data_IF_504335474817
#
_entry.id   IF_504335474817
#
_cell.length_a   1.000
_cell.length_b   1.000
_cell.length_c   1.000
_cell.angle_alpha   90.00
_cell.angle_beta   90.00
_cell.angle_gamma   90.00
#
_symmetry.space_group_name_H-M   'P 1'
#
loop_
_entity.id
_entity.type
_entity.pdbx_description
1 polymer ?
#
# COMPACT_ATOMS: atom_id res chain seq x y z
N UNK A 1 -67.28 37.01 -12.90
CA UNK A 1 -66.92 36.47 -12.14
C UNK A 1 -66.14 35.06 -11.47
N UNK A 2 -64.95 36.03 -11.47
CA UNK A 2 -63.60 34.82 -11.62
C UNK A 2 -63.59 34.86 -9.68
N UNK A 3 -63.42 33.42 -10.15
CA UNK A 3 -62.25 33.08 -8.43
C UNK A 3 -61.23 31.99 -8.32
N UNK A 4 -60.54 33.01 -8.17
CA UNK A 4 -58.92 32.36 -8.03
C UNK A 4 -59.19 31.09 -6.49
N UNK A 5 -58.35 30.15 -7.09
CA UNK A 5 -57.87 28.97 -6.01
C UNK A 5 -56.76 29.92 -5.23
N UNK A 6 -56.65 29.50 -3.80
CA UNK A 6 -55.59 29.93 -2.59
C UNK A 6 -54.76 28.39 -2.36
N UNK A 7 -53.49 29.05 -2.81
CA UNK A 7 -51.96 28.26 -2.92
C UNK A 7 -52.24 27.75 -1.28
N UNK A 8 -51.65 26.72 -0.90
CA UNK A 8 -51.55 26.45 0.17
C UNK A 8 -50.07 26.50 0.33
N UNK A 9 -49.18 27.29 0.92
CA UNK A 9 -47.70 27.03 1.04
C UNK A 9 -47.18 25.69 2.02
N UNK A 10 -46.56 24.46 1.69
CA UNK A 10 -45.87 23.29 2.96
C UNK A 10 -44.82 23.89 2.44
N UNK A 11 -43.84 24.72 3.63
CA UNK A 11 -42.20 24.51 3.66
C UNK A 11 -42.00 23.58 4.01
N UNK A 12 -41.67 22.25 3.46
CA UNK A 12 -40.47 21.16 4.32
C UNK A 12 -39.45 22.56 4.16
N UNK A 13 -38.71 22.51 5.12
CA UNK A 13 -37.07 22.71 5.39
C UNK A 13 -36.50 21.13 5.52
N UNK A 14 -36.04 20.82 4.38
CA UNK A 14 -35.04 19.69 4.29
C UNK A 14 -33.86 20.39 4.30
N UNK A 15 -33.33 20.16 5.28
CA UNK A 15 -31.87 20.28 6.19
C UNK A 15 -31.27 19.68 5.21
N UNK A 16 -30.19 19.99 4.62
CA UNK A 16 -29.05 19.19 3.47
C UNK A 16 -27.93 19.26 4.49
N UNK A 17 -27.80 18.37 5.30
CA UNK A 17 -25.95 18.01 5.75
C UNK A 17 -25.34 17.61 4.63
N UNK A 18 -24.76 18.16 3.98
CA UNK A 18 -23.96 18.81 3.29
C UNK A 18 -22.99 17.71 4.32
N UNK A 19 -22.77 16.17 4.08
CA UNK A 19 -21.27 15.77 4.36
C UNK A 19 -19.91 16.14 3.57
N UNK A 20 -19.54 17.03 4.33
CA UNK A 20 -17.97 17.50 4.12
C UNK A 20 -17.21 16.19 4.13
N UNK A 21 -16.50 15.84 2.79
CA UNK A 21 -15.45 14.24 2.45
C UNK A 21 -13.98 14.72 3.18
N UNK A 22 -13.91 16.10 3.37
CA UNK A 22 -12.65 16.37 3.95
C UNK A 22 -12.55 15.98 5.32
N UNK A 23 -13.54 16.23 5.98
CA UNK A 23 -13.51 15.64 7.53
C UNK A 23 -13.30 14.26 7.81
N UNK A 24 -13.75 13.24 6.87
CA UNK A 24 -13.50 12.59 7.15
C UNK A 24 -12.22 11.36 6.74
N UNK A 25 -11.56 12.07 5.65
CA UNK A 25 -9.74 11.47 5.70
C UNK A 25 -8.97 11.87 6.85
N UNK A 26 -9.13 12.97 7.04
CA UNK A 26 -8.28 13.66 8.22
C UNK A 26 -8.06 12.77 9.33
N UNK A 27 -9.31 12.73 9.81
CA UNK A 27 -10.05 12.00 11.29
C UNK A 27 -9.60 10.37 11.00
N UNK A 28 -9.36 9.70 9.76
CA UNK A 28 -8.80 8.10 9.04
C UNK A 28 -7.09 8.24 9.92
N UNK A 29 -6.83 9.59 9.47
CA UNK A 29 -5.41 9.09 9.34
C UNK A 29 -4.82 9.47 10.54
N UNK A 30 -5.48 10.56 11.19
CA UNK A 30 -4.62 10.64 12.61
C UNK A 30 -4.91 10.05 13.40
N UNK A 31 -6.43 8.91 13.54
CA UNK A 31 -6.59 7.42 14.11
C UNK A 31 -5.50 6.59 13.82
N UNK A 32 -5.01 6.31 12.80
CA UNK A 32 -4.25 5.78 12.69
C UNK A 32 -2.97 5.40 13.15
N UNK A 33 -2.15 6.54 12.90
CA UNK A 33 -1.01 7.45 13.39
C UNK A 33 -0.62 6.97 14.58
N UNK A 34 -1.91 7.04 15.54
CA UNK A 34 -1.99 6.97 17.10
C UNK A 34 -1.43 5.10 17.56
N UNK A 35 -2.25 4.18 16.56
CA UNK A 35 -2.10 3.17 17.03
C UNK A 35 -1.31 2.01 16.21
N UNK A 36 -0.40 2.46 14.90
CA UNK A 36 0.65 1.95 14.30
C UNK A 36 1.74 2.87 14.46
N UNK A 37 1.93 3.62 15.50
CA UNK A 37 3.52 2.98 15.70
C UNK A 37 3.79 2.12 16.10
N UNK A 38 5.23 1.53 15.31
CA UNK A 38 5.63 0.24 15.97
C UNK A 38 6.18 0.97 17.17
N UNK A 39 6.22 0.53 18.07
CA UNK A 39 7.28 1.23 19.50
C UNK A 39 8.42 0.26 18.83
N UNK A 40 9.17 1.23 18.23
CA UNK A 40 10.80 0.72 18.15
C UNK A 40 10.33 0.33 19.53
N UNK A 41 10.97 -1.09 19.00
CA UNK A 41 11.36 -1.79 20.07
C UNK A 41 12.92 -1.59 20.28
N UNK A 42 13.56 -0.21 20.99
CA UNK A 42 14.73 -0.10 20.93
C UNK A 42 15.20 -1.57 21.85
N UNK A 43 15.75 -2.18 20.66
CA UNK A 43 16.80 -3.44 21.29
C UNK A 43 17.92 -2.65 21.70
N UNK A 44 17.35 -2.55 23.30
CA UNK A 44 18.67 -2.22 24.16
C UNK A 44 18.83 -2.97 24.70
N UNK A 45 19.55 -4.35 24.02
CA UNK A 45 19.93 -5.92 24.94
C UNK A 45 21.33 -5.53 23.87
N UNK A 46 21.92 -5.16 23.86
CA UNK A 46 23.43 -4.93 23.56
C UNK A 46 24.11 -5.11 25.28
N UNK A 47 24.62 -6.39 25.91
CA UNK A 47 25.15 -6.67 27.02
C UNK A 47 26.83 -5.95 26.76
N UNK A 48 26.74 -4.79 27.25
CA UNK A 48 27.86 -3.69 27.60
C UNK A 48 28.70 -5.04 28.50
N UNK A 49 29.69 -5.77 27.47
CA UNK A 49 30.79 -6.41 28.56
C UNK A 49 31.59 -5.34 29.16
N UNK A 50 31.11 -4.90 30.49
CA UNK A 50 31.65 -4.31 31.45
C UNK A 50 33.17 -5.49 31.86
N UNK A 51 33.79 -4.96 31.05
CA UNK A 51 35.44 -5.00 31.29
C UNK A 51 36.48 -4.06 32.19
N UNK A 52 35.40 -3.65 33.62
CA UNK A 52 36.20 -2.81 34.29
C UNK A 52 36.32 -4.19 35.13
N UNK A 53 37.45 -4.45 35.63
CA UNK A 53 38.39 -5.13 36.67
C UNK A 53 39.44 -3.90 36.66
N UNK A 54 39.19 -3.14 37.32
CA UNK A 54 39.82 -2.28 37.97
C UNK A 54 39.97 -2.09 38.86
N UNK A 55 41.40 -3.17 39.63
CA UNK A 55 41.33 -3.03 40.80
C UNK A 55 41.45 -1.65 41.46
N UNK A 56 40.30 -1.45 42.38
CA UNK A 56 40.66 -0.01 43.68
C UNK A 56 41.14 -0.63 44.90
N UNK A 57 42.20 -0.86 44.75
CA UNK A 57 42.62 -1.08 46.65
C UNK A 57 43.05 0.43 47.07
N UNK A 58 41.71 0.50 47.71
CA UNK A 58 42.27 2.08 48.47
C UNK A 58 42.11 1.35 49.72
N UNK A 59 43.82 1.72 50.21
CA UNK A 59 44.44 1.68 51.44
C UNK A 59 44.20 2.89 51.84
N UNK A 60 42.98 2.75 52.65
CA UNK A 60 42.57 3.97 53.56
C UNK A 60 43.30 3.36 55.01
N UNK A 61 44.59 3.17 56.06
CA UNK A 61 45.16 3.25 56.51
C UNK A 61 44.43 4.15 57.78
N UNK A 62 43.77 4.01 58.43
CA UNK A 62 43.30 4.35 60.12
C UNK A 62 43.48 3.91 61.55
N UNK A 63 44.52 3.64 61.79
CA UNK A 63 45.09 2.93 62.92
C UNK A 63 44.56 3.60 64.12
N UNK A 64 43.84 2.88 64.70
CA UNK A 64 42.96 3.02 65.94
C UNK A 64 44.08 1.85 66.63
N UNK A 65 44.33 2.31 67.85
CA UNK A 65 45.01 1.05 68.90
C UNK A 65 43.83 0.31 69.34
N UNK A 66 43.17 -0.94 69.57
CA UNK A 66 42.67 -1.73 70.45
C UNK A 66 43.15 -2.96 70.83
N UNK A 67 43.26 -3.33 71.62
CA UNK A 67 43.83 -4.73 72.36
C UNK A 67 43.59 -5.88 71.26
N UNK A 68 44.64 -6.89 71.24
CA UNK A 68 45.33 -8.03 70.62
C UNK A 68 43.70 -9.54 70.09
N UNK A 69 42.77 -9.16 71.55
CA UNK A 69 41.60 -10.42 71.20
C UNK A 69 40.56 -10.61 70.60
N UNK A 70 40.34 -9.46 70.26
CA UNK A 70 39.02 -9.26 69.25
C UNK A 70 38.92 -8.89 67.77
N UNK A 71 40.62 -8.70 67.73
CA UNK A 71 40.68 -8.35 66.20
C UNK A 71 40.57 -9.70 64.72
N UNK A 72 41.12 -11.26 66.17
CA UNK A 72 40.81 -12.44 64.99
C UNK A 72 39.12 -13.04 64.90
N UNK A 73 38.64 -12.39 65.64
CA UNK A 73 37.14 -12.67 65.49
C UNK A 73 36.37 -11.55 64.33
N UNK A 74 36.57 -10.53 64.36
CA UNK A 74 36.37 -9.80 63.85
C UNK A 74 36.75 -9.79 61.97
N UNK A 75 38.10 -10.03 61.70
CA UNK A 75 38.64 -10.29 60.61
C UNK A 75 38.18 -11.75 59.96
N UNK A 76 38.02 -12.91 60.60
CA UNK A 76 37.34 -13.98 60.28
C UNK A 76 35.61 -13.78 59.64
N UNK A 77 34.95 -12.66 60.72
CA UNK A 77 33.56 -12.52 60.00
C UNK A 77 33.92 -11.52 58.95
N UNK A 78 34.63 -10.16 58.91
CA UNK A 78 34.88 -9.72 57.79
C UNK A 78 35.07 -10.85 56.07
N UNK A 79 35.75 -11.87 56.51
CA UNK A 79 36.23 -12.61 55.59
C UNK A 79 34.75 -13.54 54.88
N UNK A 80 33.94 -14.05 56.36
CA UNK A 80 32.96 -14.94 55.73
C UNK A 80 31.68 -14.29 54.71
N UNK A 81 31.82 -12.79 55.46
CA UNK A 81 30.77 -11.96 54.47
C UNK A 81 31.38 -11.23 52.97
N UNK A 82 32.52 -11.35 52.61
CA UNK A 82 33.16 -11.40 51.72
C UNK A 82 32.81 -12.64 50.87
N UNK A 83 33.06 -14.25 51.54
CA UNK A 83 33.16 -15.21 50.42
C UNK A 83 31.29 -15.24 50.61
N UNK A 84 30.25 -15.48 51.27
CA UNK A 84 28.92 -14.89 51.04
C UNK A 84 28.47 -14.14 49.99
N UNK A 85 28.91 -12.62 49.82
CA UNK A 85 28.90 -12.02 48.67
C UNK A 85 29.40 -12.68 47.68
N UNK A 86 30.27 -13.28 47.22
CA UNK A 86 31.14 -13.41 46.21
C UNK A 86 30.17 -15.19 45.74
N UNK A 87 29.61 -16.05 46.79
CA UNK A 87 28.74 -17.06 46.33
C UNK A 87 27.80 -16.38 45.61
N UNK A 88 26.91 -15.66 46.54
CA UNK A 88 25.79 -14.89 45.98
C UNK A 88 25.53 -14.18 44.49
N UNK A 89 27.19 -13.01 44.11
CA UNK A 89 27.06 -12.89 43.22
C UNK A 89 27.59 -13.74 42.15
N UNK A 90 27.96 -14.54 42.40
CA UNK A 90 28.21 -16.26 41.56
C UNK A 90 26.96 -16.81 41.01
N UNK A 91 26.36 -17.06 42.24
CA UNK A 91 25.05 -17.26 41.78
C UNK A 91 24.11 -16.83 40.61
N UNK A 92 24.38 -15.06 41.51
CA UNK A 92 23.26 -14.49 40.04
C UNK A 92 24.11 -14.21 38.66
N UNK A 93 25.26 -14.16 38.63
CA UNK A 93 25.77 -14.35 37.03
C UNK A 93 25.45 -15.87 36.75
N UNK A 94 25.64 -17.05 36.81
CA UNK A 94 24.72 -18.19 36.95
C UNK A 94 23.42 -17.70 36.36
N UNK A 95 22.72 -17.49 37.29
CA UNK A 95 21.21 -17.23 36.78
C UNK A 95 20.69 -16.43 35.56
N UNK A 96 21.40 -15.21 35.52
CA UNK A 96 21.60 -14.38 34.36
C UNK A 96 22.07 -14.90 32.72
N UNK A 97 23.27 -16.08 32.98
CA UNK A 97 23.55 -17.03 32.20
C UNK A 97 22.89 -17.68 32.01
N UNK A 98 22.08 -18.18 32.39
CA UNK A 98 20.86 -19.55 32.68
C UNK A 98 19.54 -18.82 31.81
N UNK A 99 18.91 -17.71 31.70
CA UNK A 99 18.20 -17.18 31.30
C UNK A 99 18.08 -16.77 30.03
N UNK A 100 19.63 -16.18 29.63
CA UNK A 100 20.04 -15.42 28.44
C UNK A 100 20.47 -16.67 27.61
N UNK A 101 20.39 -17.93 27.88
CA UNK A 101 20.67 -19.24 26.68
C UNK A 101 19.20 -19.23 26.74
N UNK A 102 18.09 -19.44 27.67
CA UNK A 102 16.87 -19.97 27.37
C UNK A 102 16.30 -19.11 26.61
N UNK A 103 16.35 -17.60 26.66
CA UNK A 103 15.95 -16.70 25.73
C UNK A 103 16.67 -17.17 24.29
N UNK A 104 17.84 -17.02 24.21
CA UNK A 104 18.23 -17.53 22.57
C UNK A 104 17.55 -18.74 22.05
N UNK A 105 17.17 -19.83 22.67
CA UNK A 105 17.02 -20.92 22.39
C UNK A 105 15.49 -20.65 22.09
N UNK A 106 14.90 -20.03 22.79
CA UNK A 106 13.42 -19.10 22.39
C UNK A 106 13.26 -18.86 21.32
N UNK A 107 13.96 -17.75 20.99
CA UNK A 107 14.57 -16.91 19.45
C UNK A 107 14.86 -18.56 18.42
N UNK A 108 15.82 -18.76 18.47
CA UNK A 108 16.29 -20.05 17.60
C UNK A 108 15.11 -20.99 17.03
N UNK A 109 14.04 -21.07 18.25
CA UNK A 109 12.79 -21.86 18.19
C UNK A 109 11.78 -21.23 17.19
N UNK A 110 11.76 -19.99 17.53
CA UNK A 110 10.60 -19.34 16.58
C UNK A 110 11.18 -18.94 15.21
N UNK A 111 12.12 -18.74 15.08
CA UNK A 111 12.93 -18.63 13.41
C UNK A 111 12.64 -19.71 12.68
N UNK A 112 13.06 -21.04 13.65
CA UNK A 112 13.08 -22.55 13.02
C UNK A 112 11.73 -22.55 12.16
N UNK A 113 10.30 -22.09 13.42
CA UNK A 113 9.33 -22.16 13.25
C UNK A 113 8.69 -21.45 11.93
N UNK A 114 9.30 -19.82 11.65
CA UNK A 114 9.08 -19.15 10.48
C UNK A 114 9.58 -19.26 9.33
N UNK A 115 10.80 -19.89 9.52
CA UNK A 115 11.51 -20.96 7.94
C UNK A 115 10.86 -21.76 7.54
N UNK A 116 9.89 -22.56 8.55
CA UNK A 116 8.87 -23.95 8.33
C UNK A 116 7.69 -23.21 7.54
N UNK A 117 7.82 -22.50 8.21
CA UNK A 117 6.01 -21.47 7.58
C UNK A 117 6.25 -20.77 6.17
N UNK A 118 7.29 -20.50 5.82
CA UNK A 118 7.57 -19.75 4.65
C UNK A 118 8.29 -20.78 3.44
N UNK A 119 8.74 -22.66 4.23
CA UNK A 119 8.86 -22.97 3.43
C UNK A 119 8.05 -23.76 3.06
N UNK A 120 6.66 -24.35 3.87
CA UNK A 120 5.72 -24.73 3.82
C UNK A 120 4.54 -23.73 2.77
N UNK A 121 4.76 -22.46 2.74
CA UNK A 121 4.14 -21.56 2.08
C UNK A 121 4.43 -21.41 0.47
N UNK A 122 6.02 -21.65 0.56
CA UNK A 122 6.61 -21.87 -0.49
C UNK A 122 5.95 -22.73 -1.37
N UNK A 123 6.14 -24.27 -0.57
CA UNK A 123 5.96 -25.62 -1.38
C UNK A 123 4.26 -25.70 -1.53
N UNK A 124 3.47 -24.76 -0.41
CA UNK A 124 2.14 -24.60 -1.63
C UNK A 124 1.76 -23.51 -2.77
N UNK A 125 2.55 -22.44 -2.79
CA UNK A 125 2.75 -22.10 -4.19
C UNK A 125 3.69 -22.47 -5.31
N UNK A 126 4.58 -23.18 -4.92
CA UNK A 126 4.29 -24.35 -5.99
C UNK A 126 3.80 -25.15 -6.87
N UNK A 127 2.68 -25.78 -5.36
CA UNK A 127 1.75 -26.74 -5.54
C UNK A 127 0.89 -26.18 -6.85
N UNK A 128 0.28 -25.17 -6.11
CA UNK A 128 -0.37 -23.88 -6.99
C UNK A 128 -0.19 -23.95 -8.32
N UNK A 129 1.49 -23.17 -8.59
CA UNK A 129 1.76 -23.08 -9.30
C UNK A 129 1.68 -24.21 -10.36
N UNK A 130 2.03 -25.22 -9.90
CA UNK A 130 2.16 -26.90 -11.25
C UNK A 130 0.66 -26.96 -11.22
N UNK A 131 -0.36 -26.39 -10.13
CA UNK A 131 -1.62 -27.00 -10.47
C UNK A 131 -1.95 -26.53 -11.50
N UNK A 132 -2.00 -24.63 -11.78
CA UNK A 132 -1.93 -23.60 -12.44
C UNK A 132 -1.23 -24.10 -13.83
N UNK A 133 -0.35 -24.35 -14.02
CA UNK A 133 0.74 -24.97 -15.05
C UNK A 133 0.15 -26.29 -16.15
N UNK A 134 -0.80 -26.79 -14.95
CA UNK A 134 -1.89 -28.01 -15.78
C UNK A 134 -2.54 -27.35 -16.06
N UNK A 135 -3.27 -26.77 -15.84
CA UNK A 135 -4.69 -26.03 -16.18
C UNK A 135 -4.03 -24.83 -17.53
N UNK A 136 -2.87 -24.32 -17.54
CA UNK A 136 -2.38 -23.56 -18.38
C UNK A 136 -1.87 -24.36 -19.79
N UNK A 137 -1.61 -25.32 -19.50
CA UNK A 137 -1.05 -26.75 -20.79
C UNK A 137 -2.66 -27.22 -21.30
N UNK A 138 -3.59 -26.45 -20.55
CA UNK A 138 -5.25 -27.32 -21.13
C UNK A 138 -5.68 -25.83 -21.76
N UNK A 139 -5.73 -24.67 -20.96
CA UNK A 139 -6.00 -23.41 -21.82
C UNK A 139 -4.88 -22.76 -22.81
N UNK A 140 -3.83 -23.44 -23.05
CA UNK A 140 -2.50 -22.65 -23.74
C UNK A 140 -2.45 -21.18 -24.24
N UNK A 141 -1.62 -20.56 -23.41
CA UNK A 141 -1.58 -19.31 -24.13
C UNK A 141 -1.50 -18.11 -23.25
N UNK A 142 -3.16 -18.09 -23.00
CA UNK A 142 -3.46 -16.71 -22.34
C UNK A 142 -3.06 -16.33 -21.05
N UNK A 143 -2.91 -17.47 -19.88
CA UNK A 143 -2.73 -17.61 -19.00
C UNK A 143 -1.06 -17.08 -18.90
N UNK A 144 -0.15 -17.36 -19.75
CA UNK A 144 1.05 -17.14 -19.81
C UNK A 144 1.25 -16.07 -20.35
N UNK A 145 0.83 -14.91 -21.00
CA UNK A 145 0.71 -13.46 -20.83
C UNK A 145 0.29 -12.86 -19.41
N UNK A 146 -0.97 -13.01 -19.09
CA UNK A 146 -1.00 -12.55 -17.67
C UNK A 146 -0.59 -12.37 -16.47
N UNK A 147 -0.14 -13.80 -16.24
CA UNK A 147 0.92 -14.21 -15.36
C UNK A 147 2.55 -13.51 -15.50
N UNK A 148 2.87 -13.40 -16.81
CA UNK A 148 3.97 -12.45 -17.37
C UNK A 148 4.13 -10.92 -16.89
N UNK A 149 2.84 -10.66 -17.12
CA UNK A 149 2.08 -9.15 -17.43
C UNK A 149 2.14 -8.80 -15.61
N UNK A 150 1.41 -9.52 -14.78
CA UNK A 150 1.27 -9.61 -13.11
C UNK A 150 2.82 -9.67 -12.55
N UNK A 151 4.15 -10.15 -13.18
CA UNK A 151 5.31 -10.47 -12.70
C UNK A 151 5.73 -9.27 -12.78
N UNK A 152 5.43 -8.73 -14.21
CA UNK A 152 5.84 -7.27 -14.80
C UNK A 152 5.55 -6.08 -14.35
N UNK A 153 4.23 -6.06 -13.50
CA UNK A 153 3.54 -5.17 -13.05
C UNK A 153 4.04 -4.89 -11.15
N UNK A 154 4.67 -6.29 -10.99
CA UNK A 154 5.63 -6.22 -9.45
C UNK A 154 6.34 -5.98 -9.44
N UNK A 155 7.37 -5.68 -10.22
CA UNK A 155 8.55 -4.94 -10.49
C UNK A 155 8.24 -3.77 -10.92
N UNK A 156 7.74 -3.42 -11.54
CA UNK A 156 7.21 -1.88 -11.81
C UNK A 156 6.62 -1.11 -10.47
N UNK A 157 5.73 -1.71 -9.22
CA UNK A 157 5.42 -1.19 -8.35
C UNK A 157 7.09 -0.79 -7.58
N UNK A 158 7.74 -2.30 -7.48
CA UNK A 158 9.09 -1.59 -6.91
C UNK A 158 9.78 -0.53 -7.04
N UNK A 159 9.90 -0.24 -8.48
CA UNK A 159 11.06 0.51 -9.57
C UNK A 159 10.32 1.86 -8.98
N UNK A 160 8.80 2.09 -9.26
CA UNK A 160 8.09 2.87 -8.79
C UNK A 160 8.07 3.56 -7.07
N UNK A 161 8.24 2.65 -6.48
CA UNK A 161 8.67 3.25 -5.14
C UNK A 161 10.28 3.98 -5.03
N UNK A 162 11.46 3.41 -5.69
CA UNK A 162 12.42 3.79 -5.75
C UNK A 162 12.40 5.13 -6.50
N UNK A 163 11.75 5.68 -7.26
CA UNK A 163 11.34 6.88 -8.43
C UNK A 163 10.95 7.66 -7.37
N UNK A 164 10.08 7.25 -6.12
CA UNK A 164 9.15 8.35 -5.63
C UNK A 164 10.46 8.26 -4.26
N UNK A 165 11.19 7.39 -3.81
CA UNK A 165 11.99 8.11 -2.90
C UNK A 165 13.46 8.75 -3.40
N UNK A 166 13.73 8.79 -4.29
CA UNK A 166 14.68 9.93 -5.38
C UNK A 166 14.41 11.16 -5.28
N UNK A 167 12.58 11.13 -5.88
CA UNK A 167 12.28 12.17 -6.15
C UNK A 167 11.77 13.04 -4.74
N UNK A 168 11.76 12.17 -3.53
CA UNK A 168 11.59 13.50 -2.36
C UNK A 168 13.10 13.17 -1.96
N UNK A 169 14.38 12.65 -1.84
CA UNK A 169 15.18 13.03 -1.68
C UNK A 169 16.26 14.67 -2.41
N UNK A 170 15.34 14.58 -3.78
CA UNK A 170 15.61 15.79 -4.41
C UNK A 170 14.91 16.89 -4.41
N UNK A 171 13.70 16.40 -4.05
CA UNK A 171 13.13 17.96 -3.45
C UNK A 171 13.76 18.43 -1.58
N UNK A 172 13.77 17.70 -1.15
CA UNK A 172 14.56 17.82 -0.39
C UNK A 172 16.22 18.69 -0.33
N UNK A 173 16.76 18.41 -1.25
CA UNK A 173 18.14 18.96 -1.65
C UNK A 173 18.39 20.23 -1.70
N UNK A 174 16.88 20.69 -2.32
CA UNK A 174 16.91 22.53 -3.31
C UNK A 174 17.75 22.15 -4.61
N UNK A 175 17.69 21.11 -5.36
CA UNK A 175 17.84 20.85 -6.73
C UNK A 175 17.87 22.03 -7.87
N UNK A 176 18.42 22.48 -8.41
CA UNK A 176 17.78 23.16 -9.60
C UNK A 176 16.24 22.79 -10.58
N UNK A 177 15.75 23.68 -11.03
CA UNK A 177 14.52 23.25 -11.61
C UNK A 177 14.64 22.27 -13.16
N UNK A 178 15.88 22.16 -13.64
CA UNK A 178 15.95 21.86 -14.48
C UNK A 178 16.59 20.35 -14.69
N UNK A 179 17.17 19.93 -12.97
CA UNK A 179 17.19 18.70 -12.44
C UNK A 179 15.92 17.84 -11.77
N UNK A 180 15.45 18.95 -11.34
CA UNK A 180 14.24 18.32 -10.92
C UNK A 180 12.80 17.31 -11.79
N UNK A 181 13.24 18.93 -12.80
CA UNK A 181 12.10 18.01 -14.55
C UNK A 181 12.58 16.74 -14.87
N UNK A 182 14.33 16.25 -14.79
CA UNK A 182 14.61 14.69 -15.41
C UNK A 182 14.23 14.08 -14.35
N UNK A 183 13.90 14.07 -13.15
CA UNK A 183 13.02 12.98 -12.21
C UNK A 183 11.88 12.83 -12.49
N UNK A 184 10.88 14.25 -12.55
CA UNK A 184 9.78 14.42 -12.67
C UNK A 184 9.24 13.56 -14.17
N UNK A 185 9.99 13.72 -15.03
CA UNK A 185 9.74 12.94 -16.24
C UNK A 185 10.41 11.95 -16.44
N UNK A 186 11.35 11.15 -15.60
CA UNK A 186 11.75 9.51 -15.34
C UNK A 186 10.33 9.11 -14.38
N UNK A 187 9.48 9.82 -13.68
CA UNK A 187 8.72 9.28 -12.73
C UNK A 187 7.09 9.15 -13.95
N UNK A 188 7.12 10.15 -14.81
CA UNK A 188 5.93 10.27 -15.61
C UNK A 188 6.05 9.11 -16.75
N UNK A 189 7.46 8.89 -17.56
CA UNK A 189 7.64 7.76 -18.50
C UNK A 189 7.54 6.80 -17.89
N UNK A 190 7.43 6.29 -16.46
CA UNK A 190 7.39 4.90 -15.79
C UNK A 190 5.92 4.64 -15.73
N UNK A 191 4.99 5.33 -15.68
CA UNK A 191 3.69 5.30 -15.79
C UNK A 191 3.11 5.17 -17.33
N UNK A 192 4.00 5.71 -18.30
CA UNK A 192 3.58 5.17 -20.01
C UNK A 192 4.01 3.92 -19.91
N UNK A 193 5.14 3.07 -18.93
CA UNK A 193 5.80 1.60 -19.52
C UNK A 193 4.38 0.99 -18.95
N UNK A 194 4.06 1.57 -17.82
CA UNK A 194 3.20 0.99 -16.91
C UNK A 194 1.93 0.53 -17.95
N UNK A 195 1.47 1.71 -18.79
CA UNK A 195 0.02 1.96 -19.78
C UNK A 195 0.71 1.20 -20.53
N UNK A 196 1.82 1.01 -21.47
CA UNK A 196 2.13 -0.08 -22.65
C UNK A 196 2.06 -1.56 -22.27
N UNK A 197 2.31 -1.80 -21.17
CA UNK A 197 2.16 -3.33 -20.52
C UNK A 197 1.20 -4.06 -20.16
N UNK A 198 -0.19 -2.70 -19.63
CA UNK A 198 -1.43 -2.96 -19.93
C UNK A 198 -2.24 -2.95 -21.24
N UNK A 199 -1.47 -2.31 -22.10
CA UNK A 199 -2.10 -2.20 -23.76
C UNK A 199 -2.29 -3.62 -24.35
N UNK A 200 -0.55 -4.06 -23.62
CA UNK A 200 -0.32 -5.31 -24.28
C UNK A 200 -1.18 -6.87 -23.69
N UNK A 201 -1.09 -6.57 -22.39
CA UNK A 201 -2.07 -7.31 -21.57
C UNK A 201 -3.30 -7.35 -22.29
N UNK A 202 -4.05 -6.02 -22.21
CA UNK A 202 -5.14 -6.13 -23.17
C UNK A 202 -5.79 -7.08 -24.37
N UNK A 203 -4.72 -7.33 -24.84
CA UNK A 203 -5.04 -7.78 -26.23
C UNK A 203 -4.81 -9.38 -25.96
N UNK A 204 -4.50 -10.11 -24.93
CA UNK A 204 -4.24 -10.92 -24.57
C UNK A 204 -5.56 -11.40 -23.02
N UNK A 205 -5.91 -10.60 -22.29
CA UNK A 205 -7.05 -10.90 -21.64
C UNK A 205 -7.53 -9.46 -21.26
N UNK A 206 -8.38 -8.63 -21.74
CA UNK A 206 -9.12 -7.74 -21.92
C UNK A 206 -9.93 -7.63 -19.90
N UNK A 207 -10.31 -9.02 -19.68
CA UNK A 207 -11.36 -9.63 -18.68
C UNK A 207 -10.44 -8.84 -17.61
N UNK A 208 -9.58 -9.78 -17.76
CA UNK A 208 -8.77 -9.96 -16.05
C UNK A 208 -7.57 -8.64 -15.65
N UNK A 209 -7.60 -7.33 -16.87
CA UNK A 209 -6.99 -6.34 -16.58
C UNK A 209 -8.58 -4.80 -15.77
N UNK A 210 -10.17 -5.39 -16.98
CA UNK A 210 -10.54 -4.62 -16.65
C UNK A 210 -11.55 -4.64 -15.15
N UNK A 211 -11.43 -6.28 -14.69
CA UNK A 211 -11.76 -6.66 -13.03
C UNK A 211 -10.74 -6.30 -11.95
N UNK A 212 -9.38 -6.23 -12.94
CA UNK A 212 -8.52 -5.75 -11.89
C UNK A 212 -7.52 -7.15 -11.18
N UNK A 213 -7.80 -8.23 -11.62
CA UNK A 213 -7.96 -9.37 -11.21
C UNK A 213 -6.24 -9.57 -10.10
N UNK A 214 -5.24 -8.78 -10.63
CA UNK A 214 -3.86 -8.58 -10.54
C UNK A 214 -3.76 -7.84 -9.43
N UNK A 215 -4.70 -6.83 -8.99
CA UNK A 215 -5.08 -6.30 -7.44
C UNK A 215 -5.48 -6.26 -6.44
N UNK A 216 -5.19 -5.64 -5.11
CA UNK A 216 -5.66 -6.57 -4.26
C UNK A 216 -7.53 -6.34 -4.35
N UNK A 217 -8.09 -7.00 -3.50
CA UNK A 217 -9.48 -6.63 -3.10
C UNK A 217 -10.13 -4.86 -2.88
N UNK A 218 -8.98 -4.09 -2.15
CA UNK A 218 -9.22 -3.26 -2.33
C UNK A 218 -9.02 -1.88 -3.38
N UNK A 219 -7.64 -2.38 -3.60
CA UNK A 219 -7.60 -1.76 -4.66
C UNK A 219 -8.74 -1.62 -5.93
N UNK A 220 -9.54 -2.73 -6.41
CA UNK A 220 -10.21 -3.24 -7.29
C UNK A 220 -11.37 -2.17 -6.50
N UNK A 221 -11.95 -2.25 -5.12
CA UNK A 221 -12.65 -1.34 -4.88
C UNK A 221 -13.30 -0.12 -5.89
N UNK A 222 -11.54 0.74 -5.64
CA UNK A 222 -11.27 2.08 -6.29
C UNK A 222 -11.40 2.14 -7.60
N UNK A 223 -10.92 1.02 -8.43
CA UNK A 223 -10.89 0.94 -9.85
C UNK A 223 -11.97 1.19 -10.76
N UNK A 224 -11.25 1.90 -11.94
CA UNK A 224 -12.03 2.00 -12.85
C UNK A 224 -11.59 1.81 -14.07
N UNK A 225 -12.32 1.02 -15.09
CA UNK A 225 -11.74 0.54 -16.33
C UNK A 225 -10.30 0.13 -16.20
N UNK A 226 -9.85 -0.78 -15.33
CA UNK A 226 -8.54 -1.56 -14.94
C UNK A 226 -7.51 -0.19 -14.70
N UNK A 227 -7.90 1.06 -13.86
CA UNK A 227 -6.94 1.76 -13.10
C UNK A 227 -7.46 2.43 -12.67
N UNK A 228 -6.86 3.92 -12.38
CA UNK A 228 -7.43 4.78 -11.48
C UNK A 228 -8.52 6.01 -12.10
N UNK A 229 -9.66 6.57 -11.96
CA UNK A 229 -10.33 7.69 -12.52
C UNK A 229 -9.34 9.11 -12.50
N UNK A 230 -9.48 9.78 -13.64
CA UNK A 230 -8.31 10.53 -13.40
C UNK A 230 -8.85 12.23 -12.35
N UNK A 231 -10.09 12.03 -12.72
CA UNK A 231 -11.17 12.98 -12.46
C UNK A 231 -11.15 13.22 -10.66
N UNK A 232 -11.27 11.45 -10.39
CA UNK A 232 -11.02 11.32 -8.92
C UNK A 232 -9.86 11.98 -8.04
N UNK A 233 -8.39 11.12 -8.89
CA UNK A 233 -7.51 11.51 -8.42
C UNK A 233 -6.83 13.19 -8.95
N UNK A 234 -6.91 14.23 -9.58
CA UNK A 234 -7.08 15.61 -9.44
C UNK A 234 -7.49 15.83 -8.55
N UNK A 235 -8.95 15.63 -7.94
CA UNK A 235 -9.37 16.46 -6.67
C UNK A 235 -8.79 16.04 -5.39
N UNK A 236 -8.30 14.42 -5.28
CA UNK A 236 -7.59 13.72 -4.21
C UNK A 236 -6.31 14.80 -4.20
N UNK A 237 -5.40 14.68 -5.60
CA UNK A 237 -4.37 15.74 -5.35
C UNK A 237 -4.39 17.43 -5.26
N UNK A 238 -5.46 17.73 -5.54
CA UNK A 238 -5.13 19.18 -4.99
C UNK A 238 -4.49 20.19 -3.76
N UNK A 239 -5.11 19.32 -3.22
CA UNK A 239 -3.98 20.05 -1.97
C UNK A 239 -2.79 19.78 -1.60
N UNK A 240 -2.58 18.91 -2.31
CA UNK A 240 -0.56 18.81 -2.74
C UNK A 240 -0.25 19.91 -3.53
N UNK A 241 -0.89 20.63 -4.13
CA UNK A 241 -0.33 21.29 -5.05
C UNK A 241 -0.35 23.29 -4.65
N UNK A 242 -0.37 22.92 -3.78
CA UNK A 242 -0.87 24.73 -2.62
C UNK A 242 0.92 25.34 -2.13
N UNK A 243 1.42 26.28 -2.66
CA UNK A 243 -0.01 27.21 -2.92
C UNK A 243 -0.26 27.37 -4.76
N UNK A 244 -1.24 27.82 -5.16
CA UNK A 244 -1.75 27.73 -6.80
C UNK A 244 -2.03 29.07 -6.79
N UNK A 245 -1.84 29.65 -8.32
CA UNK A 245 -2.18 30.71 -8.96
C UNK A 245 -3.82 30.65 -8.83
N UNK A 246 -4.35 31.70 -8.84
CA UNK A 246 -5.71 31.67 -9.50
C UNK A 246 -5.79 30.97 -10.95
N UNK A 247 -5.14 31.57 -12.03
CA UNK A 247 -5.16 30.58 -13.03
C UNK A 247 -4.74 29.26 -12.90
N UNK A 248 -3.48 28.76 -12.34
CA UNK A 248 -3.47 27.42 -12.08
C UNK A 248 -4.59 26.70 -11.62
N UNK A 249 -5.68 27.25 -10.71
CA UNK A 249 -6.91 26.76 -10.21
C UNK A 249 -7.90 26.26 -11.26
N UNK A 250 -8.30 27.49 -12.21
CA UNK A 250 -8.69 27.45 -13.16
C UNK A 250 -8.68 26.24 -14.00
N UNK A 251 -7.36 26.22 -14.60
CA UNK A 251 -7.05 25.30 -15.66
C UNK A 251 -7.48 23.90 -14.87
N UNK A 252 -6.59 23.70 -13.81
CA UNK A 252 -6.85 22.29 -13.03
C UNK A 252 -8.50 21.94 -13.26
N UNK A 253 -9.51 23.09 -12.81
CA UNK A 253 -10.88 23.10 -12.66
C UNK A 253 -11.45 22.44 -14.40
N UNK A 254 -10.78 23.14 -15.10
CA UNK A 254 -11.16 22.64 -16.45
C UNK A 254 -10.58 21.53 -16.55
N UNK A 255 -9.38 20.95 -16.32
CA UNK A 255 -9.06 19.33 -16.69
C UNK A 255 -9.73 18.54 -16.20
N UNK A 256 -9.91 18.71 -14.74
CA UNK A 256 -11.10 17.93 -14.16
C UNK A 256 -12.07 17.77 -15.09
N UNK A 257 -12.84 18.47 -14.97
CA UNK A 257 -14.24 18.84 -15.77
C UNK A 257 -14.27 18.05 -17.02
N UNK A 258 -12.98 17.95 -18.02
CA UNK A 258 -12.60 17.72 -18.97
C UNK A 258 -12.49 15.92 -18.90
N UNK A 259 -11.50 15.68 -18.11
CA UNK A 259 -11.21 14.29 -17.55
C UNK A 259 -12.50 13.28 -17.46
N UNK A 260 -13.91 14.11 -16.65
CA UNK A 260 -15.22 13.56 -16.08
C UNK A 260 -15.87 13.60 -16.94
N UNK A 261 -16.00 14.71 -18.21
CA UNK A 261 -16.60 14.09 -19.16
C UNK A 261 -16.02 12.77 -20.22
N UNK A 262 -15.02 12.85 -20.14
CA UNK A 262 -14.07 11.97 -20.99
C UNK A 262 -14.73 10.36 -20.28
N UNK A 263 -14.81 10.29 -19.21
CA UNK A 263 -14.91 9.19 -18.23
C UNK A 263 -16.37 8.66 -18.03
N UNK A 264 -17.18 9.50 -18.02
CA UNK A 264 -18.89 9.10 -18.17
C UNK A 264 -19.12 9.01 -19.47
N UNK A 265 -18.58 9.09 -21.05
CA UNK A 265 -18.47 9.01 -22.06
C UNK A 265 -18.12 7.51 -22.47
N UNK A 266 -16.57 6.96 -21.57
CA UNK A 266 -16.32 5.80 -21.62
C UNK A 266 -17.20 5.11 -21.09
N UNK A 267 -17.87 5.14 -19.58
CA UNK A 267 -18.29 4.30 -19.13
C UNK A 267 -19.85 3.97 -19.33
N UNK A 268 -20.35 5.19 -19.99
CA UNK A 268 -21.52 5.11 -20.70
C UNK A 268 -21.25 4.09 -22.05
N UNK A 269 -20.23 4.26 -22.76
CA UNK A 269 -19.91 3.29 -23.72
C UNK A 269 -20.04 1.92 -23.78
N UNK A 270 -19.09 1.07 -22.17
CA UNK A 270 -19.23 -0.02 -21.69
C UNK A 270 -20.91 -0.64 -21.11
N UNK A 271 -21.55 0.61 -20.72
CA UNK A 271 -22.31 0.14 -20.15
C UNK A 271 -23.69 -0.06 -21.37
N UNK A 272 -22.99 0.53 -22.82
CA UNK A 272 -24.12 0.18 -23.73
C UNK A 272 -23.71 -0.85 -24.66
N UNK A 273 -21.61 -1.30 -24.41
CA UNK A 273 -21.55 -2.66 -24.85
C UNK A 273 -22.02 -3.86 -24.28
N UNK A 274 -22.40 -3.95 -22.42
CA UNK A 274 -22.89 -4.61 -22.12
C UNK A 274 -23.93 -5.25 -22.34
N UNK A 275 -25.15 -4.00 -22.48
CA UNK A 275 -26.69 -4.33 -23.26
C UNK A 275 -26.26 -4.80 -24.34
N UNK A 276 -25.41 -4.51 -24.93
CA UNK A 276 -25.78 -5.12 -26.65
C UNK A 276 -25.40 -6.89 -26.96
N UNK A 277 -23.85 -7.04 -26.33
CA UNK A 277 -23.89 -8.38 -25.38
C UNK A 277 -25.11 -8.87 -24.91
N UNK A 278 -25.67 -8.46 -23.67
CA UNK A 278 -26.83 -9.01 -22.97
C UNK A 278 -27.82 -9.54 -23.96
N UNK A 279 -28.08 -8.67 -25.16
CA UNK A 279 -29.11 -8.81 -25.81
C UNK A 279 -28.64 -9.71 -26.90
N UNK A 280 -27.80 -10.14 -27.27
CA UNK A 280 -27.33 -10.69 -28.19
C UNK A 280 -27.24 -12.20 -27.40
N UNK A 281 -26.88 -12.35 -26.61
CA UNK A 281 -26.78 -13.57 -25.76
C UNK A 281 -28.12 -14.20 -25.24
N UNK A 282 -29.40 -13.13 -25.17
CA UNK A 282 -31.20 -13.57 -24.74
C UNK A 282 -31.16 -13.85 -25.97
N UNK A 283 -30.95 -13.67 -27.28
CA UNK A 283 -31.61 -14.08 -28.46
C UNK A 283 -31.86 -15.18 -28.46
N UNK A 284 -32.94 -16.38 -28.19
CA UNK A 284 -33.29 -17.56 -28.26
C UNK A 284 -33.00 -17.91 -29.78
N UNK A 285 -31.83 -18.69 -30.63
CA UNK A 285 -31.53 -19.50 -31.70
C UNK A 285 -32.89 -20.31 -31.51
N UNK A 286 -33.98 -19.84 -31.85
CA UNK A 286 -35.14 -20.83 -32.57
C UNK A 286 -34.58 -20.80 -34.03
N UNK A 287 -35.21 -22.20 -34.26
CA UNK A 287 -35.00 -23.22 -35.66
C UNK A 287 -34.63 -21.84 -36.84
N UNK A 288 -33.07 -21.83 -37.51
CA UNK A 288 -33.05 -20.78 -38.52
C UNK A 288 -32.13 -19.45 -38.29
N UNK A 289 -31.68 -18.93 -36.99
CA UNK A 289 -30.64 -18.02 -36.61
C UNK A 289 -29.59 -18.82 -36.99
N UNK A 290 -28.69 -17.68 -37.99
CA UNK A 290 -27.37 -18.18 -37.92
C UNK A 290 -26.50 -17.81 -36.69
N UNK A 291 -25.91 -19.17 -36.00
CA UNK A 291 -25.22 -18.89 -34.61
C UNK A 291 -24.17 -18.35 -35.09
N UNK A 292 -23.10 -18.55 -36.15
CA UNK A 292 -21.89 -17.92 -36.32
C UNK A 292 -22.12 -16.28 -36.60
N UNK A 293 -23.14 -16.06 -37.30
CA UNK A 293 -23.29 -14.26 -36.82
C UNK A 293 -23.68 -13.59 -35.90
N UNK A 294 -23.87 -14.00 -34.93
CA UNK A 294 -24.27 -14.05 -33.31
C UNK A 294 -22.56 -13.86 -32.63
N UNK A 295 -22.27 -15.37 -33.04
CA UNK A 295 -20.76 -15.67 -32.21
C UNK A 295 -19.65 -14.44 -33.03
N UNK A 296 -20.09 -14.11 -34.37
CA UNK A 296 -18.88 -13.09 -34.80
C UNK A 296 -19.12 -11.67 -34.07
N UNK A 297 -20.68 -11.18 -34.08
CA UNK A 297 -21.18 -10.26 -33.23
C UNK A 297 -20.81 -10.03 -31.64
N UNK A 298 -20.60 -10.89 -31.35
CA UNK A 298 -19.96 -11.24 -30.07
C UNK A 298 -18.72 -10.95 -29.35
N UNK A 299 -17.88 -11.73 -30.73
CA UNK A 299 -16.30 -11.29 -30.13
C UNK A 299 -16.05 -9.87 -30.60
N UNK A 300 -16.74 -8.94 -31.60
CA UNK A 300 -16.80 -7.72 -32.35
C UNK A 300 -16.04 -7.09 -30.80
N UNK A 301 -18.25 -7.43 -29.80
CA UNK A 301 -18.03 -6.57 -29.00
C UNK A 301 -17.06 -6.83 -28.02
N UNK A 302 -16.48 -7.98 -27.19
CA UNK A 302 -15.67 -8.29 -26.61
C UNK A 302 -14.13 -7.51 -27.01
N UNK A 303 -13.94 -7.68 -28.48
CA UNK A 303 -12.40 -6.80 -29.20
C UNK A 303 -12.91 -5.21 -28.58
N UNK A 304 -13.71 -4.50 -28.65
CA UNK A 304 -14.19 -3.07 -29.08
C UNK A 304 -13.96 -3.00 -26.97
N UNK A 305 -13.65 -3.89 -26.00
CA UNK A 305 -13.48 -3.83 -24.66
C UNK A 305 -11.75 -3.13 -24.59
N UNK A 306 -11.03 -4.02 -25.37
CA UNK A 306 -9.51 -3.87 -25.65
C UNK A 306 -9.53 -1.75 -26.21
N UNK A 307 -10.36 -1.67 -26.80
CA UNK A 307 -10.30 -0.27 -26.94
C UNK A 307 -10.45 1.03 -25.95
N UNK A 308 -11.68 0.43 -25.36
CA UNK A 308 -12.38 0.92 -24.13
C UNK A 308 -10.76 1.25 -23.10
N UNK A 309 -10.29 -0.19 -22.69
CA UNK A 309 -9.32 -0.11 -21.92
C UNK A 309 -8.04 1.33 -22.29
N UNK A 310 -7.65 0.50 -23.39
CA UNK A 310 -6.75 1.67 -23.73
C UNK A 310 -7.07 3.57 -23.62
N UNK A 311 -8.38 3.33 -24.52
CA UNK A 311 -8.69 4.77 -24.59
C UNK A 311 -9.10 5.54 -22.97
N UNK A 312 -9.27 4.72 -21.87
CA UNK A 312 -8.96 4.92 -20.21
C UNK A 312 -7.53 5.26 -20.00
N UNK A 313 -6.42 4.36 -20.48
CA UNK A 313 -5.35 4.82 -20.26
C UNK A 313 -4.80 6.07 -20.80
N UNK A 314 -4.65 5.94 -21.96
CA UNK A 314 -4.73 7.14 -22.88
C UNK A 314 -4.80 8.82 -22.15
N UNK A 315 -6.65 8.76 -21.25
CA UNK A 315 -7.16 9.45 -20.48
C UNK A 315 -6.11 9.75 -19.60
N UNK A 316 -5.53 8.27 -18.28
CA UNK A 316 -4.80 9.02 -17.77
C UNK A 316 -3.41 9.63 -17.92
N UNK A 317 -2.76 9.09 -18.99
CA UNK A 317 -1.15 9.71 -19.52
C UNK A 317 -1.85 10.82 -19.77
N UNK A 318 -2.27 11.50 -21.19
CA UNK A 318 -2.82 12.75 -20.94
C UNK A 318 -3.22 13.77 -19.58
N UNK A 319 -3.83 13.16 -19.00
CA UNK A 319 -4.45 14.20 -17.85
C UNK A 319 -2.98 14.11 -16.80
N UNK A 320 -2.01 13.35 -16.43
CA UNK A 320 -0.45 13.01 -16.00
C UNK A 320 0.74 14.25 -16.75
N UNK A 321 -0.04 14.21 -17.98
CA UNK A 321 1.32 15.27 -19.55
C UNK A 321 0.41 17.03 -18.79
N UNK A 322 -0.88 16.94 -19.00
CA UNK A 322 -1.65 18.10 -18.56
C UNK A 322 -1.40 18.58 -17.26
N UNK A 323 -1.33 17.91 -16.34
CA UNK A 323 -1.09 18.65 -14.71
C UNK A 323 0.42 19.33 -14.77
N UNK A 324 1.80 18.61 -15.57
CA UNK A 324 2.89 18.73 -16.01
C UNK A 324 2.90 20.20 -16.62
N UNK A 325 2.00 20.87 -17.49
CA UNK A 325 1.53 22.02 -18.22
C UNK A 325 1.15 22.67 -17.49
N UNK A 326 0.10 22.41 -16.84
CA UNK A 326 -0.38 23.80 -15.56
C UNK A 326 0.54 23.70 -14.18
N UNK A 327 1.20 23.17 -13.96
CA UNK A 327 1.64 22.99 -12.57
C UNK A 327 3.27 23.11 -12.75
N UNK A 328 3.73 23.98 -11.82
CA UNK A 328 5.44 24.31 -11.41
C UNK A 328 6.00 22.96 -11.05
N UNK A 329 7.46 22.49 -11.94
CA UNK A 329 8.09 21.39 -10.97
C UNK A 329 7.97 20.81 -10.24
N UNK A 330 7.91 21.64 -8.82
CA UNK A 330 8.16 21.45 -7.27
C UNK A 330 6.34 20.75 -7.06
N UNK A 331 5.28 21.44 -7.62
CA UNK A 331 3.99 20.95 -7.42
C UNK A 331 3.88 19.88 -8.14
N UNK A 332 4.31 19.57 -9.27
CA UNK A 332 4.26 18.27 -10.29
C UNK A 332 4.73 17.06 -9.15
N UNK A 333 5.83 17.49 -8.61
CA UNK A 333 6.93 16.32 -8.13
C UNK A 333 5.96 15.89 -6.70
N UNK A 334 5.22 17.22 -6.10
CA UNK A 334 4.40 16.95 -4.97
C UNK A 334 3.50 16.04 -5.24
N UNK A 335 2.40 16.12 -6.26
CA UNK A 335 1.42 15.65 -6.63
C UNK A 335 1.64 13.84 -7.22
N UNK A 336 2.90 13.69 -8.10
CA UNK A 336 3.40 12.53 -8.13
C UNK A 336 3.31 11.85 -6.92
N UNK A 337 4.54 12.46 -5.84
CA UNK A 337 4.70 11.90 -4.60
C UNK A 337 3.03 11.21 -3.77
N UNK A 338 2.67 12.60 -4.15
CA UNK A 338 0.80 12.30 -3.33
C UNK A 338 0.20 10.94 -3.63
N UNK A 339 0.34 10.88 -5.34
CA UNK A 339 -0.38 10.08 -6.30
C UNK A 339 0.18 8.44 -6.17
N UNK A 340 1.81 8.17 -5.79
CA UNK A 340 1.89 6.63 -5.17
C UNK A 340 1.61 6.24 -3.63
N UNK A 341 1.38 7.83 -2.92
CA UNK A 341 1.30 7.25 -1.35
C UNK A 341 -0.30 6.97 -1.52
N UNK A 342 -1.24 7.62 -2.30
CA UNK A 342 -2.57 7.07 -2.19
C UNK A 342 -2.75 5.72 -3.01
N UNK A 343 -1.68 4.92 -3.40
CA UNK A 343 -2.06 3.77 -3.73
C UNK A 343 -1.30 2.66 -2.77
N UNK A 344 -0.18 3.35 -2.32
CA UNK A 344 0.52 2.91 -0.99
C UNK A 344 -0.27 2.76 0.04
N UNK A 345 -1.65 3.37 0.29
CA UNK A 345 -2.39 3.47 1.16
C UNK A 345 -3.75 3.01 1.38
N UNK A 346 -4.11 2.77 -0.20
CA UNK A 346 -4.71 1.40 -0.79
C UNK A 346 -4.33 -0.20 -0.60
N UNK A 347 -2.96 -0.60 -0.69
CA UNK A 347 -2.30 -1.43 -0.19
C UNK A 347 -2.19 -2.04 1.27
N UNK A 348 -1.74 -0.94 2.25
CA UNK A 348 -1.87 -0.81 3.45
C UNK A 348 -3.30 -1.42 3.80
N UNK A 349 -4.53 -0.61 3.34
CA UNK A 349 -5.75 -0.72 3.96
C UNK A 349 -6.02 -2.26 3.55
N UNK A 350 -5.52 -2.51 2.27
CA UNK A 350 -6.28 -4.15 2.33
C UNK A 350 -5.23 -5.12 2.96
N UNK A 351 -3.86 -4.98 3.29
CA UNK A 351 -3.47 -5.60 4.48
C UNK A 351 -3.98 -5.93 5.89
N UNK A 352 -4.36 -4.44 6.20
CA UNK A 352 -5.26 -4.21 7.75
C UNK A 352 -6.33 -4.90 7.79
N UNK A 353 -7.47 -4.97 6.37
CA UNK A 353 -8.62 -5.74 6.01
C UNK A 353 -8.52 -7.23 6.13
N UNK A 354 -7.33 -7.36 5.79
CA UNK A 354 -7.05 -9.37 5.74
C UNK A 354 -6.35 -9.76 7.07
N UNK A 355 -5.72 -9.00 7.51
CA UNK A 355 -5.25 -9.40 9.47
C UNK A 355 -6.40 -8.94 10.39
N UNK A 356 -8.02 -8.34 9.67
CA UNK A 356 -8.78 -8.09 10.84
C UNK A 356 -9.28 -9.66 11.51
N UNK A 357 -9.69 -9.70 12.73
CA UNK A 357 -9.77 -10.99 13.40
C UNK A 357 -11.19 -10.67 13.34
N UNK A 358 -11.46 -12.08 12.39
CA UNK A 358 -12.95 -12.77 12.28
C UNK A 358 -13.71 -13.38 13.52
N UNK A 359 -14.16 -12.50 13.64
CA UNK A 359 -15.63 -12.86 14.81
C UNK A 359 -16.24 -14.43 13.86
N UNK A 360 -16.11 -15.54 14.36
CA UNK A 360 -16.92 -16.59 14.34
C UNK A 360 -17.52 -16.42 14.36
N UNK A 361 -18.76 -15.97 13.71
CA UNK A 361 -20.10 -15.99 13.83
C UNK A 361 -20.49 -17.53 14.15
N UNK A 362 -20.63 -18.16 15.23
CA UNK A 362 -21.15 -19.34 15.74
C UNK A 362 -22.26 -18.91 16.06
N UNK A 363 -23.37 -19.44 14.90
CA UNK A 363 -24.66 -19.62 14.74
C UNK A 363 -24.61 -20.84 14.94
#
# INVERSE_FOLDING_TARGET
>A
MQMAPTQTRLSTSRRTETCDPHHNISTWVDTYETHVSPKTIQSSLAPQLDTRLTNNLDYNSQESLESPRDSEKSVSHKLQRRLAKNREAARKSRLKKKAYVQQLELGRQKLAKLEHEIEKTRQQDAYMDLSNRVHCLLLGNINSGIVSFERKYDLWVVEQRKKESQLVSILQSGVSEDELRVFVDGVVNHYDELFRMKADAAKVDAFNLLYGSWKSPVERLFQWLGGFRPSEILYILMPQFEPLTDTQIVNLSKLRHTCRQAEDALTQGIDKLHQTLSQSLAVNTGEGGNYDTYMSATIEGLEALENFLNQADHLRHRTLQQMSRILTMPQVAKGLLALGEYFQRLRVLNSLWSARPHHMINS
#
